data_IF_005913953737
#
_entry.id   IF_005913953737
#
_cell.length_a   1.000
_cell.length_b   1.000
_cell.length_c   1.000
_cell.angle_alpha   90.00
_cell.angle_beta   90.00
_cell.angle_gamma   90.00
#
_symmetry.space_group_name_H-M   'P 1'
#
loop_
_entity.id
_entity.type
_entity.pdbx_description
1 polymer ?
#
# COMPACT_ATOMS: atom_id res chain seq x y z
N UNK A 1 -26.21 -31.77 83.61
CA UNK A 1 -26.51 -31.74 82.06
C UNK A 1 -26.24 -30.32 81.48
N UNK A 2 -25.17 -30.16 80.53
CA UNK A 2 -24.50 -28.91 80.03
C UNK A 2 -25.51 -29.57 78.89
N UNK A 3 -26.39 -28.62 78.50
CA UNK A 3 -26.02 -28.44 76.63
C UNK A 3 -25.56 -28.18 75.75
N UNK A 4 -25.72 -28.79 74.62
CA UNK A 4 -24.52 -28.18 73.76
C UNK A 4 -24.57 -26.92 72.64
N UNK A 5 -23.25 -26.33 73.25
CA UNK A 5 -23.60 -24.97 72.16
C UNK A 5 -23.13 -25.48 70.31
N UNK A 6 -23.50 -25.00 69.85
CA UNK A 6 -23.45 -24.90 68.44
C UNK A 6 -22.57 -23.96 67.57
N UNK A 7 -21.71 -24.27 67.11
CA UNK A 7 -20.62 -23.78 66.38
C UNK A 7 -20.65 -22.95 65.44
N UNK A 8 -20.43 -21.44 65.32
CA UNK A 8 -21.14 -20.10 64.63
C UNK A 8 -19.86 -20.63 63.22
N UNK A 9 -20.36 -20.64 62.22
CA UNK A 9 -19.33 -20.51 60.99
C UNK A 9 -19.25 -19.37 60.99
N UNK A 10 -18.15 -19.01 60.35
CA UNK A 10 -17.64 -17.86 60.18
C UNK A 10 -17.38 -16.96 58.96
N UNK A 11 -18.13 -16.41 58.36
CA UNK A 11 -18.20 -15.86 57.27
C UNK A 11 -17.12 -15.79 55.89
N UNK A 12 -17.02 -16.86 55.25
CA UNK A 12 -15.71 -16.70 54.21
C UNK A 12 -16.23 -16.39 52.70
N UNK A 13 -17.66 -16.51 52.48
CA UNK A 13 -18.37 -15.93 50.87
C UNK A 13 -17.99 -14.96 50.68
N UNK A 14 -17.99 -14.06 51.67
CA UNK A 14 -18.23 -12.61 51.62
C UNK A 14 -16.82 -11.93 51.28
N UNK A 15 -15.53 -12.40 51.24
CA UNK A 15 -14.69 -12.21 51.23
C UNK A 15 -13.67 -12.51 49.61
N UNK A 16 -14.05 -13.48 49.53
CA UNK A 16 -13.62 -14.46 48.31
C UNK A 16 -14.50 -13.34 46.86
N UNK A 17 -15.87 -12.93 47.03
CA UNK A 17 -16.58 -12.27 46.64
C UNK A 17 -16.50 -10.53 46.15
N UNK A 18 -15.95 -10.26 47.50
CA UNK A 18 -15.51 -8.24 47.17
C UNK A 18 -14.11 -8.58 46.64
N UNK A 19 -12.97 -9.61 46.80
CA UNK A 19 -11.54 -9.53 46.34
C UNK A 19 -12.29 -9.94 44.63
N UNK A 20 -12.39 -10.48 44.19
CA UNK A 20 -13.37 -10.76 43.12
C UNK A 20 -13.65 -9.32 42.14
N UNK A 21 -14.92 -8.99 43.17
CA UNK A 21 -15.53 -7.29 42.59
C UNK A 21 -14.35 -6.38 42.71
N UNK A 22 -13.19 -6.08 43.32
CA UNK A 22 -12.51 -4.87 43.40
C UNK A 22 -11.46 -5.11 42.52
N UNK A 23 -10.88 -6.49 41.92
CA UNK A 23 -9.79 -6.42 40.85
C UNK A 23 -10.73 -7.07 39.43
N UNK A 24 -12.14 -7.17 39.52
CA UNK A 24 -12.56 -7.57 38.28
C UNK A 24 -12.48 -5.96 36.97
N UNK A 25 -12.78 -5.32 37.49
CA UNK A 25 -12.32 -3.71 37.04
C UNK A 25 -10.97 -3.30 36.21
N UNK A 26 -9.97 -3.77 36.76
CA UNK A 26 -8.93 -3.70 36.93
C UNK A 26 -8.42 -5.13 35.82
N UNK A 27 -8.87 -5.96 36.00
CA UNK A 27 -8.51 -7.19 35.19
C UNK A 27 -8.84 -6.94 33.82
N UNK A 28 -10.68 -6.11 33.26
CA UNK A 28 -11.06 -6.26 32.16
C UNK A 28 -10.18 -5.13 31.40
N UNK A 29 -10.33 -3.83 32.49
CA UNK A 29 -9.50 -3.12 31.74
C UNK A 29 -8.17 -2.99 31.02
N UNK A 30 -7.30 -4.23 31.75
CA UNK A 30 -6.25 -4.50 30.99
C UNK A 30 -6.16 -5.77 30.01
N UNK A 31 -7.42 -6.39 29.93
CA UNK A 31 -7.59 -7.31 28.76
C UNK A 31 -8.34 -6.32 27.67
N UNK A 32 -8.71 -5.72 27.91
CA UNK A 32 -9.23 -4.56 27.15
C UNK A 32 -7.55 -4.05 26.04
N UNK A 33 -6.70 -3.64 27.29
CA UNK A 33 -5.49 -2.83 26.58
C UNK A 33 -4.86 -3.93 25.76
N UNK A 34 -4.44 -5.11 26.30
CA UNK A 34 -4.08 -6.41 25.29
C UNK A 34 -4.83 -6.29 23.60
N UNK A 35 -5.94 -6.29 24.03
CA UNK A 35 -6.71 -6.60 22.57
C UNK A 35 -6.28 -5.24 21.33
N UNK A 36 -6.32 -4.36 22.06
CA UNK A 36 -5.63 -3.32 21.30
C UNK A 36 -4.38 -3.01 20.83
N UNK A 37 -2.94 -4.29 21.32
CA UNK A 37 -2.13 -4.28 21.04
C UNK A 37 -1.60 -5.07 19.54
N UNK A 38 -2.64 -6.07 19.50
CA UNK A 38 -2.48 -7.23 18.56
C UNK A 38 -2.72 -6.90 16.91
N UNK A 39 -2.92 -5.27 16.49
CA UNK A 39 -3.35 -5.20 15.11
C UNK A 39 -1.91 -4.02 14.71
N UNK A 40 -1.07 -4.13 14.87
CA UNK A 40 -0.18 -3.45 14.54
C UNK A 40 1.41 -4.49 14.58
N UNK A 41 1.18 -5.13 13.27
CA UNK A 41 2.42 -5.94 12.87
C UNK A 41 3.05 -5.25 11.70
N UNK A 42 3.32 -3.87 12.04
CA UNK A 42 3.88 -2.88 11.19
C UNK A 42 4.99 -3.49 10.29
N UNK A 43 5.59 -3.94 8.86
CA UNK A 43 6.25 -4.13 8.28
C UNK A 43 7.42 -5.09 8.44
N UNK A 44 6.97 -6.27 9.25
CA UNK A 44 8.32 -7.58 8.88
C UNK A 44 7.88 -7.34 7.12
N UNK A 45 8.92 -7.24 6.94
CA UNK A 45 9.47 -7.48 4.95
C UNK A 45 9.50 -9.25 4.85
N UNK A 46 8.09 -9.37 5.07
CA UNK A 46 7.28 -11.07 4.47
C UNK A 46 8.38 -11.09 2.91
N UNK A 47 9.42 -12.16 2.75
CA UNK A 47 9.58 -12.75 1.63
C UNK A 47 8.60 -13.24 1.06
N UNK A 48 8.46 -12.74 -0.84
CA UNK A 48 7.72 -13.66 -1.44
C UNK A 48 7.78 -15.20 -1.45
N UNK A 49 6.79 -16.00 -1.89
CA UNK A 49 6.72 -17.94 -2.06
C UNK A 49 7.87 -17.72 -2.89
N UNK A 50 8.33 -18.87 -2.90
CA UNK A 50 9.36 -19.75 -3.89
C UNK A 50 8.97 -19.18 -5.18
N UNK A 51 7.31 -19.59 -5.51
CA UNK A 51 6.62 -19.45 -7.01
C UNK A 51 6.66 -18.25 -7.36
N UNK A 52 6.01 -16.52 -6.71
CA UNK A 52 6.13 -15.74 -6.82
C UNK A 52 7.74 -15.03 -7.02
N UNK A 53 8.48 -15.49 -5.89
CA UNK A 53 9.66 -14.84 -6.35
C UNK A 53 10.59 -15.28 -7.89
N UNK A 54 10.30 -16.59 -8.35
CA UNK A 54 10.74 -16.61 -9.49
C UNK A 54 10.07 -15.68 -10.81
N UNK A 55 8.62 -15.49 -10.40
CA UNK A 55 8.05 -14.92 -11.97
C UNK A 55 7.98 -13.15 -11.28
N UNK A 56 8.45 -12.53 -10.22
CA UNK A 56 9.13 -11.52 -9.70
C UNK A 56 10.02 -10.63 -10.74
N UNK A 57 11.54 -12.09 -10.63
CA UNK A 57 12.91 -12.23 -11.03
C UNK A 57 12.26 -11.89 -13.13
N UNK A 58 11.44 -12.64 -13.39
CA UNK A 58 10.93 -12.89 -15.12
C UNK A 58 10.71 -11.56 -15.14
N UNK A 59 9.25 -10.86 -14.26
CA UNK A 59 8.84 -9.85 -14.60
C UNK A 59 10.37 -8.72 -14.71
N UNK A 60 11.04 -8.75 -14.15
CA UNK A 60 12.23 -7.57 -13.87
C UNK A 60 13.38 -7.72 -14.84
N UNK A 61 13.22 -9.22 -15.42
CA UNK A 61 14.33 -9.80 -16.68
C UNK A 61 13.36 -8.56 -17.98
N UNK A 62 12.67 -9.14 -17.61
CA UNK A 62 11.49 -8.41 -18.71
C UNK A 62 11.46 -6.85 -18.87
N UNK A 63 11.50 -6.20 -17.36
CA UNK A 63 11.76 -4.60 -17.68
C UNK A 63 13.07 -4.60 -18.62
N UNK A 64 14.28 -5.23 -17.89
CA UNK A 64 15.19 -4.62 -18.35
C UNK A 64 15.57 -4.92 -20.08
N UNK A 65 14.63 -5.81 -20.33
CA UNK A 65 14.49 -6.22 -21.80
C UNK A 65 14.06 -5.43 -22.48
N UNK A 66 13.26 -4.35 -22.05
CA UNK A 66 12.17 -3.33 -22.60
C UNK A 66 10.89 -3.82 -23.00
N UNK A 67 10.50 -5.30 -22.47
CA UNK A 67 9.12 -5.53 -22.78
C UNK A 67 8.04 -5.62 -21.52
N UNK A 68 7.87 -4.47 -21.28
CA UNK A 68 7.03 -4.18 -20.63
C UNK A 68 5.96 -4.74 -19.99
N UNK A 69 5.11 -5.17 -21.40
CA UNK A 69 4.03 -6.20 -21.32
C UNK A 69 4.15 -7.53 -21.03
N UNK A 70 5.30 -8.50 -21.44
CA UNK A 70 5.68 -9.62 -20.30
C UNK A 70 6.11 -9.30 -18.72
N UNK A 71 6.75 -8.39 -18.62
CA UNK A 71 6.59 -7.72 -16.92
C UNK A 71 5.29 -7.53 -16.57
N UNK A 72 4.44 -7.30 -17.00
CA UNK A 72 3.12 -7.19 -16.08
C UNK A 72 2.60 -8.58 -16.37
N UNK A 73 2.94 -9.42 -17.12
CA UNK A 73 2.38 -10.40 -16.96
C UNK A 73 2.12 -11.21 -16.03
N UNK A 74 3.97 -11.32 -16.04
CA UNK A 74 4.78 -12.04 -15.14
C UNK A 74 4.05 -11.45 -13.63
N UNK A 75 4.65 -9.88 -13.57
CA UNK A 75 4.06 -9.76 -12.01
C UNK A 75 2.77 -9.97 -11.45
N UNK A 76 1.40 -9.88 -12.32
CA UNK A 76 0.40 -10.20 -12.43
C UNK A 76 0.22 -11.85 -11.59
N UNK A 77 1.18 -12.26 -12.60
CA UNK A 77 1.03 -14.14 -11.87
C UNK A 77 1.66 -13.87 -10.73
N UNK A 78 2.82 -13.20 -10.51
CA UNK A 78 3.11 -13.15 -9.23
C UNK A 78 2.29 -12.93 -7.68
N UNK A 79 1.04 -11.83 -7.96
CA UNK A 79 0.40 -11.55 -7.49
C UNK A 79 -0.46 -12.54 -7.20
N UNK A 80 -1.17 -13.35 -8.26
CA UNK A 80 -2.15 -14.12 -8.14
C UNK A 80 -1.13 -15.48 -7.11
N UNK A 81 0.02 -15.68 -7.15
CA UNK A 81 0.80 -16.89 -6.64
C UNK A 81 0.32 -16.81 -4.91
N UNK A 82 0.98 -15.15 -4.77
CA UNK A 82 1.40 -14.39 -3.60
C UNK A 82 0.65 -13.49 -2.83
N UNK A 83 -0.90 -13.37 -3.31
CA UNK A 83 -2.03 -12.22 -2.86
C UNK A 83 -1.31 -11.31 -1.59
N UNK A 84 -0.62 -11.95 -1.03
CA UNK A 84 -0.74 -11.18 0.54
C UNK A 84 0.92 -10.19 0.28
N UNK A 85 1.61 -10.65 -0.91
CA UNK A 85 2.79 -9.55 -1.18
C UNK A 85 2.87 -8.59 -1.78
N UNK A 86 3.04 -7.79 -0.57
CA UNK A 86 2.80 -6.19 -1.37
C UNK A 86 3.75 -5.56 -2.35
N UNK A 87 4.96 -6.05 -2.14
CA UNK A 87 5.67 -5.17 -3.33
C UNK A 87 5.66 -5.51 -4.40
N UNK A 88 4.87 -6.15 -5.02
CA UNK A 88 4.47 -6.68 -6.40
C UNK A 88 3.74 -6.14 -6.51
N UNK A 89 2.50 -5.21 -6.26
CA UNK A 89 1.65 -4.25 -6.73
C UNK A 89 2.63 -2.69 -6.85
N UNK A 90 3.94 -2.53 -6.23
CA UNK A 90 4.83 -1.47 -6.63
C UNK A 90 5.07 -1.50 -7.98
N UNK A 91 5.70 -2.46 -7.94
CA UNK A 91 6.13 -3.11 -9.49
C UNK A 91 5.49 -3.32 -10.54
N UNK A 92 4.22 -4.23 -10.38
CA UNK A 92 2.78 -3.45 -11.03
C UNK A 92 2.48 -1.79 -11.78
N UNK A 93 2.55 -1.39 -10.50
CA UNK A 93 2.24 0.18 -10.98
C UNK A 93 3.78 0.65 -12.01
N UNK A 94 4.77 0.56 -11.47
CA UNK A 94 5.55 0.87 -12.00
C UNK A 94 5.58 0.73 -13.72
N UNK A 95 5.82 -0.71 -14.00
CA UNK A 95 5.55 -1.12 -15.14
C UNK A 95 4.28 -0.41 -15.69
N UNK A 96 2.96 -0.11 -15.12
CA UNK A 96 1.59 0.19 -15.83
C UNK A 96 2.24 1.76 -16.30
N UNK A 97 3.24 2.55 -14.89
CA UNK A 97 3.54 4.24 -15.72
C UNK A 97 4.21 4.00 -16.97
N UNK A 98 5.51 3.22 -16.98
CA UNK A 98 6.28 2.69 -17.76
C UNK A 98 5.40 3.01 -19.69
N UNK A 99 4.49 2.38 -19.51
CA UNK A 99 3.19 1.99 -20.67
C UNK A 99 2.12 3.32 -20.40
N UNK A 100 2.61 4.14 -20.18
CA UNK A 100 1.58 5.45 -19.88
C UNK A 100 0.20 4.80 -19.41
N UNK A 101 0.21 3.48 -18.50
CA UNK A 101 -1.30 3.62 -17.93
C UNK A 101 -1.82 4.08 -16.57
N UNK A 102 -1.30 5.67 -16.33
CA UNK A 102 -1.39 6.43 -14.83
C UNK A 102 -2.34 5.54 -14.28
N UNK A 103 -3.65 5.81 -14.77
CA UNK A 103 -5.14 5.24 -14.36
C UNK A 103 -4.61 3.82 -13.57
N UNK A 104 -4.09 2.82 -14.09
CA UNK A 104 -3.65 1.69 -13.74
C UNK A 104 -2.49 1.64 -12.24
N UNK A 105 -1.72 2.31 -12.58
CA UNK A 105 -0.78 2.54 -11.83
C UNK A 105 -1.41 2.98 -10.56
N UNK A 106 -1.82 4.27 -10.65
CA UNK A 106 -2.39 4.98 -9.65
C UNK A 106 -3.32 3.64 -8.70
N UNK A 107 -4.02 2.89 -9.47
CA UNK A 107 -4.88 1.90 -8.21
C UNK A 107 -4.26 1.05 -7.86
N UNK A 108 -2.87 0.37 -8.48
CA UNK A 108 -1.89 -0.40 -8.02
C UNK A 108 -0.88 0.30 -6.47
N UNK A 109 -0.29 1.42 -6.50
CA UNK A 109 -0.18 2.23 -5.96
C UNK A 109 -0.97 2.07 -4.64
N UNK A 110 -2.36 2.81 -4.43
CA UNK A 110 -3.29 2.53 -3.95
C UNK A 110 -3.75 1.52 -3.04
N UNK A 111 -3.62 0.26 -3.57
CA UNK A 111 -3.85 -0.67 -3.02
C UNK A 111 -2.66 -0.92 -2.50
N UNK A 112 -1.28 -1.08 -2.64
CA UNK A 112 -0.34 -1.34 -2.19
C UNK A 112 -0.25 -0.54 -0.69
N UNK A 113 -0.28 0.95 -0.65
CA UNK A 113 -0.89 2.05 0.33
C UNK A 113 -1.59 1.36 1.00
N UNK A 114 -3.24 0.27 0.75
CA UNK A 114 -4.19 0.19 1.58
C UNK A 114 -3.51 -1.24 2.62
N UNK A 115 -2.77 -1.88 2.08
CA UNK A 115 -1.71 -2.43 2.93
C UNK A 115 -0.59 -2.17 3.99
N UNK A 116 0.21 -1.11 3.32
CA UNK A 116 1.57 -0.64 3.76
C UNK A 116 1.17 1.06 4.20
N UNK A 117 0.57 1.62 4.49
CA UNK A 117 0.18 3.50 4.42
C UNK A 117 1.21 4.28 4.43
N UNK A 118 2.66 3.52 4.85
CA UNK A 118 3.78 4.43 5.34
C UNK A 118 4.52 4.08 4.09
N UNK A 119 4.23 3.00 3.20
CA UNK A 119 5.39 2.73 1.72
C UNK A 119 5.63 3.93 1.72
N UNK A 120 6.94 4.43 1.32
CA UNK A 120 7.44 5.55 1.12
C UNK A 120 7.46 5.74 -0.48
N UNK A 121 8.06 4.21 -1.08
CA UNK A 121 7.88 4.22 -2.62
C UNK A 121 6.98 3.96 -3.35
N UNK A 122 5.46 3.99 -2.55
CA UNK A 122 4.45 3.77 -3.02
C UNK A 122 4.00 4.82 -3.09
N UNK A 123 4.06 5.89 -1.93
CA UNK A 123 3.72 7.23 -1.67
C UNK A 123 4.55 8.34 -2.98
N UNK A 124 5.85 7.95 -3.08
CA UNK A 124 6.45 8.26 -4.06
C UNK A 124 5.33 8.28 -5.71
N UNK A 125 5.60 6.90 -6.18
CA UNK A 125 5.02 6.51 -7.15
C UNK A 125 3.43 6.60 -7.64
N UNK A 126 2.80 6.90 -6.88
CA UNK A 126 1.32 7.49 -7.02
C UNK A 126 1.43 8.62 -7.06
N UNK A 127 2.17 9.47 -6.20
CA UNK A 127 2.74 11.38 -6.91
C UNK A 127 2.63 11.22 -7.92
N UNK A 128 3.84 10.51 -8.85
CA UNK A 128 4.37 10.44 -9.87
C UNK A 128 3.85 10.20 -10.69
N UNK A 129 2.72 9.45 -10.68
CA UNK A 129 1.64 8.50 -11.64
C UNK A 129 0.57 10.06 -11.80
N UNK A 130 0.26 10.67 -10.16
CA UNK A 130 -0.83 11.78 -10.45
C UNK A 130 -0.55 13.01 -10.70
N UNK A 131 0.90 13.49 -11.05
CA UNK A 131 1.81 14.27 -12.07
C UNK A 131 1.97 14.09 -13.66
N UNK A 132 2.03 12.73 -14.18
CA UNK A 132 2.04 12.61 -15.21
C UNK A 132 0.83 12.77 -15.96
N UNK A 133 -0.44 12.41 -14.65
CA UNK A 133 -1.53 12.58 -15.27
C UNK A 133 -2.58 13.95 -15.33
N UNK A 134 -1.45 14.95 -14.54
CA UNK A 134 -1.84 16.28 -14.40
C UNK A 134 -2.96 16.40 -13.39
N UNK A 135 -2.83 15.44 -11.95
CA UNK A 135 -3.45 15.48 -11.07
C UNK A 135 -2.72 16.39 -10.12
N UNK A 136 -2.20 17.50 -10.52
CA UNK A 136 -1.23 18.51 -9.34
C UNK A 136 -1.63 18.48 -7.77
N UNK A 137 -2.51 18.36 -7.87
CA UNK A 137 -3.27 18.95 -6.13
C UNK A 137 -3.32 17.21 -5.50
N UNK A 138 -3.31 16.69 -5.87
CA UNK A 138 -3.39 14.93 -5.39
C UNK A 138 -2.23 14.75 -5.58
N UNK A 139 -1.27 15.35 -6.26
CA UNK A 139 0.49 15.08 -6.31
C UNK A 139 1.04 15.87 -4.96
N UNK A 140 0.27 16.46 -4.88
CA UNK A 140 0.64 17.69 -3.58
C UNK A 140 0.58 16.68 -2.14
N UNK A 141 -0.84 16.39 -2.26
CA UNK A 141 -1.37 15.50 -1.11
C UNK A 141 -0.19 14.19 -0.71
N UNK A 142 0.81 13.75 -1.50
CA UNK A 142 1.27 12.75 -1.46
C UNK A 142 2.99 13.29 -1.03
N UNK A 143 2.81 14.45 -1.64
CA UNK A 143 4.36 15.31 -1.32
C UNK A 143 4.12 15.61 0.47
N UNK A 144 3.28 16.28 0.74
CA UNK A 144 2.97 16.33 2.01
C UNK A 144 2.96 15.43 3.04
N UNK A 145 2.64 14.26 2.41
CA UNK A 145 2.19 12.91 3.08
C UNK A 145 3.87 12.68 3.36
N UNK A 146 4.96 12.35 1.98
CA UNK A 146 6.19 12.02 2.12
C UNK A 146 6.98 12.90 3.07
N UNK A 147 7.07 14.66 2.97
CA UNK A 147 7.41 15.47 3.75
C UNK A 147 7.51 15.15 5.86
N UNK A 148 6.42 14.62 6.00
CA UNK A 148 5.48 14.07 7.32
C UNK A 148 6.42 12.82 7.33
N UNK A 149 6.61 11.99 6.57
CA UNK A 149 7.62 10.37 6.82
C UNK A 149 8.72 10.51 6.82
N UNK A 150 8.88 11.03 5.88
CA UNK A 150 10.79 11.15 5.93
C UNK A 150 11.61 12.46 5.92
N UNK A 151 10.75 13.53 6.07
CA UNK A 151 11.40 14.97 5.88
C UNK A 151 11.70 15.58 4.61
N UNK A 152 11.83 16.25 4.11
CA UNK A 152 12.03 17.49 3.27
C UNK A 152 13.16 16.75 2.17
N UNK A 153 14.18 16.28 2.87
CA UNK A 153 15.74 16.00 2.28
C UNK A 153 15.55 14.61 1.94
N UNK A 154 14.62 13.71 1.73
CA UNK A 154 14.45 12.18 0.84
C UNK A 154 14.51 12.23 -0.28
N UNK A 155 15.13 11.55 -0.61
CA UNK A 155 15.16 11.41 -2.48
C UNK A 155 13.91 11.58 -2.74
N UNK A 156 13.03 11.22 -2.30
CA UNK A 156 11.46 10.78 -2.90
C UNK A 156 10.63 11.88 -2.67
N UNK A 157 10.51 12.93 -1.60
CA UNK A 157 10.48 13.87 -1.34
C UNK A 157 10.73 14.87 -2.47
N UNK A 158 12.24 15.37 -2.26
CA UNK A 158 12.84 15.85 -3.51
C UNK A 158 12.67 15.58 -4.63
N UNK A 159 12.38 14.11 -5.09
CA UNK A 159 12.04 13.68 -6.93
C UNK A 159 10.79 14.55 -6.98
N UNK A 160 9.82 14.04 -6.06
CA UNK A 160 8.37 14.35 -6.48
C UNK A 160 7.87 15.91 -6.56
N UNK A 161 9.05 16.71 -5.67
CA UNK A 161 8.40 18.18 -5.57
C UNK A 161 8.97 18.65 -6.99
N UNK A 162 10.15 18.27 -7.29
CA UNK A 162 11.13 18.89 -8.86
C UNK A 162 9.82 18.37 -10.04
N UNK A 163 8.88 16.82 -9.93
CA UNK A 163 8.26 16.60 -11.19
C UNK A 163 6.80 17.41 -11.06
N UNK A 164 6.15 18.09 -9.47
CA UNK A 164 5.44 19.17 -9.22
C UNK A 164 5.65 20.00 -10.22
N UNK A 165 6.92 20.59 -9.83
CA UNK A 165 7.01 21.62 -10.24
C UNK A 165 7.28 21.57 -11.51
N UNK A 166 8.08 20.89 -12.22
CA UNK A 166 7.96 20.34 -13.78
C UNK A 166 6.44 20.32 -14.28
N UNK A 167 5.66 20.12 -14.16
CA UNK A 167 4.04 19.75 -13.94
C UNK A 167 4.51 18.51 -14.98
N UNK A 168 2.79 18.56 -15.53
CA UNK A 168 2.54 17.21 -16.39
C UNK A 168 3.48 17.36 -17.72
N UNK A 169 4.28 16.35 -17.94
CA UNK A 169 5.12 16.37 -19.54
C UNK A 169 3.59 16.37 -20.52
N UNK A 170 3.35 17.66 -21.22
CA UNK A 170 3.18 17.20 -22.41
C UNK A 170 3.09 16.47 -23.67
N UNK A 171 2.22 15.38 -23.86
CA UNK A 171 2.65 14.85 -24.58
C UNK A 171 2.96 15.45 -26.12
N UNK A 172 3.35 14.96 -26.64
CA UNK A 172 3.93 15.99 -28.17
C UNK A 172 2.97 14.74 -28.92
N UNK A 173 2.09 14.83 -28.87
CA UNK A 173 0.88 14.12 -30.25
C UNK A 173 1.26 15.04 -31.47
N UNK A 174 2.75 14.24 -31.92
CA UNK A 174 2.88 14.31 -33.27
C UNK A 174 2.10 13.30 -34.26
N UNK A 175 0.75 13.91 -33.71
CA UNK A 175 0.20 13.61 -35.15
C UNK A 175 0.59 14.28 -36.47
N UNK A 176 1.62 13.65 -37.17
CA UNK A 176 1.60 13.99 -38.46
C UNK A 176 1.07 13.86 -39.36
N UNK A 177 -0.15 14.80 -39.36
CA UNK A 177 -1.66 14.28 -40.21
C UNK A 177 -0.56 14.44 -41.98
N UNK A 178 -0.28 13.26 -42.38
CA UNK A 178 0.12 12.60 -43.55
C UNK A 178 -1.47 12.55 -44.13
N UNK A 179 -1.98 13.81 -44.83
CA UNK A 179 -2.93 13.68 -45.12
C UNK A 179 -2.69 12.97 -46.74
N UNK A 180 -3.14 11.66 -47.50
CA UNK A 180 -3.13 11.32 -48.14
C UNK A 180 -3.21 12.20 -49.84
N UNK A 181 -2.70 12.59 -50.60
CA UNK A 181 -2.89 13.32 -51.91
C UNK A 181 -4.08 12.79 -52.69
N UNK A 182 -5.06 13.78 -52.31
CA UNK A 182 -6.38 13.16 -53.34
C UNK A 182 -6.11 13.39 -54.97
N UNK A 183 -5.65 12.55 -55.50
CA UNK A 183 -5.75 12.56 -57.20
C UNK A 183 -6.91 11.84 -57.50
N UNK A 184 -7.68 12.77 -57.55
CA UNK A 184 -8.97 12.53 -58.18
C UNK A 184 -9.02 11.85 -59.87
N UNK A 185 -8.38 10.83 -60.19
CA UNK A 185 -8.63 10.48 -61.33
C UNK A 185 -10.01 10.60 -62.27
N UNK A 186 -10.30 11.58 -62.66
CA UNK A 186 -11.41 11.64 -63.66
C UNK A 186 -10.71 10.82 -64.83
N UNK A 187 -11.43 9.70 -65.22
CA UNK A 187 -11.82 8.81 -66.37
C UNK A 187 -12.65 8.76 -67.14
N UNK A 188 -12.78 9.24 -68.44
CA UNK A 188 -13.62 9.49 -69.33
C UNK A 188 -14.75 8.81 -69.75
#
# INVERSE_FOLDING_TARGET
MPSPVKPQTVHHRHDVLETIMRFAPAAAALSLALALTASVSWGAQRDPSPRAAVLIAQGQASLDAGDTQAAIDAYEAALTVDPAYTPVLIRLAEAARQEQLQGKAIRYYREALTRDPGNIAAIAGEGEALVEKGALEKARLNLAKLESLCGGGCSETTSLAASIAAGPQERVLTAEAVMPDAQVTQDN
#
